data_IF_999135383072
#
_entry.id   IF_999135383072
#
_cell.length_a   1.000
_cell.length_b   1.000
_cell.length_c   1.000
_cell.angle_alpha   90.00
_cell.angle_beta   90.00
_cell.angle_gamma   90.00
#
_symmetry.space_group_name_H-M   'P 1'
#
loop_
_entity.id
_entity.type
_entity.pdbx_description
1 polymer ?
#
# COMPACT_ATOMS: atom_id res chain seq x y z
N UNK A 1 -14.43 31.61 80.76
CA UNK A 1 -13.17 31.37 81.35
C UNK A 1 -12.43 29.98 80.81
N UNK A 2 -11.22 30.43 79.47
CA UNK A 2 -10.44 29.76 79.09
C UNK A 2 -10.37 29.30 77.92
N UNK A 3 -10.00 29.56 76.38
CA UNK A 3 -9.05 29.35 76.19
C UNK A 3 -8.04 28.35 76.63
N UNK A 4 -7.17 27.43 75.84
CA UNK A 4 -6.00 27.96 74.64
C UNK A 4 -5.72 26.82 73.44
N UNK A 5 -5.95 27.14 72.23
CA UNK A 5 -4.85 26.80 70.54
C UNK A 5 -3.79 25.53 70.73
N UNK A 6 -3.90 25.45 69.79
CA UNK A 6 -2.61 24.52 68.85
C UNK A 6 -2.27 23.63 68.81
N UNK A 7 -1.75 22.66 67.14
CA UNK A 7 -1.61 23.28 66.22
C UNK A 7 -1.33 22.06 64.92
N UNK A 8 -1.86 22.58 63.68
CA UNK A 8 -1.68 22.38 62.62
C UNK A 8 -1.68 20.63 62.03
N UNK A 9 -1.82 20.13 61.32
CA UNK A 9 -1.45 19.61 59.68
C UNK A 9 -2.32 19.63 58.21
N UNK A 10 -2.07 20.91 57.75
CA UNK A 10 -1.99 20.98 56.38
C UNK A 10 -2.70 19.27 55.87
N UNK A 11 -3.93 19.72 54.83
CA UNK A 11 -3.63 19.24 53.22
C UNK A 11 -4.95 19.62 52.37
N UNK A 12 -4.92 20.70 51.86
CA UNK A 12 -5.55 21.35 50.96
C UNK A 12 -5.55 20.33 49.50
N UNK A 13 -6.72 19.80 49.18
CA UNK A 13 -6.93 19.89 47.67
C UNK A 13 -8.52 19.30 48.02
N UNK A 14 -9.61 20.06 46.81
CA UNK A 14 -10.88 19.74 46.35
C UNK A 14 -9.78 19.13 44.79
N UNK A 15 -10.44 17.54 44.64
CA UNK A 15 -10.39 17.20 43.32
C UNK A 15 -12.12 17.08 42.85
N UNK A 16 -11.99 18.38 41.51
CA UNK A 16 -13.05 18.26 40.97
C UNK A 16 -13.11 17.35 40.23
N UNK A 17 -13.94 16.32 39.46
CA UNK A 17 -13.57 15.56 38.46
C UNK A 17 -13.31 16.46 37.10
N UNK A 18 -12.53 15.58 36.16
CA UNK A 18 -12.34 15.91 34.99
C UNK A 18 -11.79 14.41 34.63
N UNK A 19 -12.89 13.77 33.38
CA UNK A 19 -12.55 12.93 32.96
C UNK A 19 -12.01 13.48 31.88
N UNK A 20 -10.89 13.05 31.68
CA UNK A 20 -10.61 13.37 29.96
C UNK A 20 -10.62 12.45 29.24
N UNK A 21 -11.19 12.36 28.03
CA UNK A 21 -11.05 11.57 27.09
C UNK A 21 -9.72 11.45 25.85
N UNK A 22 -9.90 10.49 26.09
CA UNK A 22 -8.63 10.05 25.29
C UNK A 22 -9.11 9.94 23.29
N UNK A 23 -8.29 10.79 23.18
CA UNK A 23 -9.08 11.00 21.42
C UNK A 23 -8.10 9.91 20.54
N UNK A 24 -8.54 8.73 20.74
CA UNK A 24 -7.96 7.53 19.68
C UNK A 24 -7.59 8.26 18.14
N UNK A 25 -6.53 8.50 18.01
CA UNK A 25 -6.04 9.13 17.18
C UNK A 25 -5.93 7.75 15.14
N UNK A 26 -7.42 7.72 15.08
CA UNK A 26 -7.75 6.63 13.81
C UNK A 26 -8.11 8.11 13.19
N UNK A 27 -7.09 8.31 12.12
CA UNK A 27 -7.79 9.79 11.30
C UNK A 27 -7.36 9.45 9.61
N UNK A 28 -9.19 8.74 9.52
CA UNK A 28 -9.87 8.19 8.12
C UNK A 28 -10.05 9.77 7.72
N UNK A 29 -9.26 10.23 6.56
CA UNK A 29 -9.61 11.62 6.01
C UNK A 29 -11.31 12.08 6.08
N UNK A 30 -11.77 13.26 6.55
CA UNK A 30 -13.32 13.26 6.14
C UNK A 30 -13.62 13.76 4.71
N UNK A 31 -14.90 13.19 4.73
CA UNK A 31 -15.44 13.26 3.79
C UNK A 31 -15.28 14.22 2.66
N UNK A 32 -14.65 14.50 1.59
CA UNK A 32 -14.73 15.48 0.45
C UNK A 32 -14.69 14.85 -0.82
N UNK A 33 -15.14 16.30 -1.71
CA UNK A 33 -15.47 15.64 -2.98
C UNK A 33 -16.18 14.35 -3.46
N UNK A 34 -15.50 13.25 -4.08
CA UNK A 34 -15.78 12.14 -4.60
C UNK A 34 -15.72 11.04 -3.85
N UNK A 35 -14.68 11.64 -2.26
CA UNK A 35 -14.10 10.21 -1.51
C UNK A 35 -15.42 10.47 -0.83
N UNK A 36 -15.80 8.80 0.16
CA UNK A 36 -16.51 8.31 1.06
C UNK A 36 -15.29 7.58 1.84
N UNK A 37 -15.58 7.69 3.14
CA UNK A 37 -14.65 7.11 4.40
C UNK A 37 -15.20 5.85 4.51
N UNK A 38 -16.60 5.73 4.11
CA UNK A 38 -17.20 4.18 4.04
C UNK A 38 -16.87 2.96 2.84
N UNK A 39 -16.02 3.47 1.93
CA UNK A 39 -15.72 2.98 0.84
C UNK A 39 -13.59 2.73 1.14
N UNK A 40 -13.54 3.00 2.16
CA UNK A 40 -11.64 3.06 2.89
C UNK A 40 -11.90 1.40 3.07
N UNK A 41 -11.00 0.71 2.61
CA UNK A 41 -10.56 -0.85 2.34
C UNK A 41 -8.96 -1.03 2.50
N UNK A 42 -8.47 -1.93 3.57
CA UNK A 42 -7.14 -2.01 3.51
C UNK A 42 -7.32 -2.84 2.47
N UNK A 43 -6.33 -2.44 1.33
CA UNK A 43 -6.40 -3.42 0.36
C UNK A 43 -4.88 -3.62 -0.48
N UNK A 44 -4.14 -4.64 -0.82
CA UNK A 44 -3.29 -4.55 -1.45
C UNK A 44 -2.95 -3.82 -2.54
N UNK A 45 -1.92 -3.03 -2.81
CA UNK A 45 -0.97 -2.23 -4.11
C UNK A 45 -1.77 -2.64 -5.16
N UNK A 46 -2.12 -1.85 -5.85
CA UNK A 46 -2.56 -2.03 -7.56
C UNK A 46 -2.20 -0.87 -8.61
N UNK A 47 -1.74 -1.09 -9.43
CA UNK A 47 -1.29 0.35 -10.27
C UNK A 47 -1.33 -0.29 -11.86
N UNK A 48 -1.34 0.82 -12.42
CA UNK A 48 -1.27 -0.06 -14.19
C UNK A 48 -0.50 1.40 -15.01
N UNK A 49 0.39 1.26 -15.88
CA UNK A 49 0.94 2.11 -16.95
C UNK A 49 0.85 1.64 -18.75
N UNK A 50 0.19 2.91 -18.80
CA UNK A 50 -0.11 2.45 -20.27
C UNK A 50 0.42 3.98 -21.23
N UNK A 51 0.76 3.58 -22.39
CA UNK A 51 1.20 4.24 -23.78
C UNK A 51 0.11 4.94 -23.82
N UNK A 52 -0.48 6.19 -24.01
CA UNK A 52 -1.96 6.49 -24.76
C UNK A 52 -2.32 6.41 -25.45
N UNK A 53 -1.07 6.46 -26.83
CA UNK A 53 -0.80 6.33 -28.40
C UNK A 53 -0.77 4.67 -28.65
N UNK A 54 -0.43 3.62 -27.32
CA UNK A 54 -0.38 2.01 -28.09
C UNK A 54 0.52 1.82 -27.94
N UNK A 55 1.79 2.76 -28.08
CA UNK A 55 3.07 2.36 -28.33
C UNK A 55 3.97 1.40 -27.63
N UNK A 56 4.58 0.25 -27.55
CA UNK A 56 4.85 -0.70 -27.10
C UNK A 56 6.17 -0.23 -26.93
N UNK A 57 6.71 0.09 -25.40
CA UNK A 57 8.36 0.13 -25.04
C UNK A 57 8.73 -0.80 -23.93
N UNK A 58 9.67 -1.12 -23.87
CA UNK A 58 10.43 -1.60 -22.50
C UNK A 58 10.62 -0.56 -21.21
N UNK A 59 10.38 0.71 -21.36
CA UNK A 59 9.78 1.89 -20.55
C UNK A 59 8.79 1.84 -20.20
N UNK A 60 7.59 0.90 -20.74
CA UNK A 60 6.40 0.88 -19.50
C UNK A 60 6.84 -0.52 -18.78
N UNK A 61 7.38 -1.57 -18.99
CA UNK A 61 7.93 -2.29 -17.84
C UNK A 61 8.95 -2.00 -16.72
N UNK A 62 9.95 -0.93 -16.94
CA UNK A 62 10.60 -0.23 -15.99
C UNK A 62 9.74 0.61 -15.13
N UNK A 63 8.60 1.32 -15.97
CA UNK A 63 8.06 2.03 -14.85
C UNK A 63 6.43 0.86 -14.14
N UNK A 64 6.30 0.13 -14.46
CA UNK A 64 5.27 -1.04 -13.89
C UNK A 64 6.42 -2.12 -12.76
N UNK A 65 7.73 -1.96 -12.58
CA UNK A 65 8.66 -2.08 -11.53
C UNK A 65 8.94 -1.10 -11.09
N UNK A 66 9.10 -0.25 -10.94
CA UNK A 66 9.07 1.06 -10.24
C UNK A 66 7.69 1.41 -9.62
N UNK A 67 6.37 0.86 -9.99
CA UNK A 67 5.34 1.25 -9.23
C UNK A 67 5.12 -0.04 -8.36
N UNK A 68 5.82 -0.98 -8.41
CA UNK A 68 5.51 -2.28 -7.81
C UNK A 68 6.56 -1.95 -6.61
N UNK A 69 7.88 -0.92 -7.00
CA UNK A 69 8.89 -0.63 -5.23
C UNK A 69 8.34 0.71 -4.55
N UNK A 70 7.21 1.33 -5.21
CA UNK A 70 6.66 2.19 -4.77
C UNK A 70 5.57 1.50 -3.97
N UNK A 71 4.92 0.73 -4.22
CA UNK A 71 3.75 -0.26 -3.55
C UNK A 71 4.03 -1.03 -2.19
N UNK A 72 5.46 -1.01 -1.85
CA UNK A 72 6.51 -2.04 -0.90
C UNK A 72 5.79 -1.47 0.74
N UNK A 73 5.03 -0.11 1.02
CA UNK A 73 4.96 -0.03 1.80
C UNK A 73 3.41 -0.69 2.25
N UNK A 74 2.74 -1.06 1.16
CA UNK A 74 1.38 -1.44 1.34
C UNK A 74 1.58 -3.19 1.43
N UNK A 75 2.99 -3.98 1.01
CA UNK A 75 3.53 -5.14 1.19
C UNK A 75 2.81 -5.50 2.34
N UNK A 76 2.70 -6.96 3.06
CA UNK A 76 3.17 -7.27 4.57
C UNK A 76 4.45 -7.65 4.92
N UNK A 77 4.74 -7.35 5.74
CA UNK A 77 6.19 -7.11 6.27
C UNK A 77 6.47 -8.27 6.90
N UNK A 78 7.48 -9.14 6.65
CA UNK A 78 7.41 -10.37 7.78
C UNK A 78 8.68 -10.16 8.79
N UNK A 79 8.66 -11.13 9.79
CA UNK A 79 10.22 -10.70 10.77
C UNK A 79 11.75 -10.93 9.86
N UNK A 80 11.41 -11.41 8.90
CA UNK A 80 12.36 -11.64 7.72
C UNK A 80 12.07 -10.57 6.61
N UNK A 81 13.08 -9.47 6.73
CA UNK A 81 13.05 -8.37 5.38
C UNK A 81 13.25 -9.22 3.90
N UNK A 82 13.59 -10.05 3.87
CA UNK A 82 13.38 -10.43 2.46
C UNK A 82 12.49 -11.66 2.25
N UNK A 83 11.69 -11.72 2.95
CA UNK A 83 10.37 -12.46 2.74
C UNK A 83 8.82 -11.50 2.65
N UNK A 84 8.38 -11.74 1.39
CA UNK A 84 6.70 -11.15 1.34
C UNK A 84 6.27 -11.79 0.45
N UNK A 85 4.75 -11.77 0.83
CA UNK A 85 3.46 -12.60 0.26
C UNK A 85 3.54 -12.47 -0.72
N UNK A 86 3.91 -11.48 -2.29
CA UNK A 86 3.84 -11.55 -3.56
C UNK A 86 3.43 -10.64 -4.09
N UNK A 87 4.32 -10.57 -5.08
CA UNK A 87 3.67 -9.41 -5.89
C UNK A 87 4.10 -9.86 -7.76
N UNK A 88 3.40 -8.86 -8.77
CA UNK A 88 3.33 -9.19 -9.81
C UNK A 88 2.99 -8.46 -10.95
N UNK A 89 3.64 -8.48 -12.25
CA UNK A 89 3.42 -7.51 -13.19
C UNK A 89 2.55 -8.59 -14.60
N UNK A 90 1.21 -7.70 -14.67
CA UNK A 90 0.95 -8.98 -16.27
C UNK A 90 1.23 -7.12 -17.08
N UNK A 91 2.07 -7.89 -17.89
CA UNK A 91 1.96 -7.43 -19.78
C UNK A 91 1.70 -8.17 -20.49
N UNK A 92 1.59 -7.29 -22.10
CA UNK A 92 1.77 -7.78 -22.43
C UNK A 92 2.40 -9.02 -23.60
N UNK A 93 1.96 -9.70 -24.38
CA UNK A 93 3.05 -10.88 -24.86
C UNK A 93 4.18 -10.31 -25.10
N UNK A 94 5.66 -10.54 -24.84
CA UNK A 94 6.94 -10.09 -25.40
C UNK A 94 7.24 -11.04 -26.71
N UNK A 95 6.25 -10.11 -27.72
CA UNK A 95 6.79 -10.95 -29.05
C UNK A 95 8.23 -11.24 -29.48
N UNK A 96 8.96 -10.40 -29.32
CA UNK A 96 10.24 -10.05 -29.89
C UNK A 96 10.77 -11.45 -29.11
N UNK A 97 10.78 -11.54 -27.88
CA UNK A 97 11.70 -12.10 -27.00
C UNK A 97 11.06 -13.91 -26.56
N UNK A 98 9.90 -13.88 -27.85
CA UNK A 98 9.14 -14.74 -28.08
C UNK A 98 9.89 -15.53 -29.16
N UNK A 99 9.52 -14.53 -30.21
CA UNK A 99 10.77 -15.08 -31.32
C UNK A 99 11.59 -15.83 -31.40
N UNK A 100 12.76 -14.69 -30.45
CA UNK A 100 14.07 -14.92 -30.19
C UNK A 100 14.42 -16.72 -29.62
N UNK A 101 13.71 -16.65 -28.32
CA UNK A 101 13.59 -18.39 -28.00
C UNK A 101 12.92 -19.19 -28.55
N UNK A 102 12.14 -18.97 -29.80
CA UNK A 102 11.31 -19.79 -30.46
C UNK A 102 12.47 -20.50 -31.40
N UNK A 103 13.29 -19.40 -32.16
CA UNK A 103 14.20 -19.55 -32.99
C UNK A 103 15.26 -20.48 -32.26
N UNK A 104 15.23 -20.34 -31.29
CA UNK A 104 17.01 -21.30 -30.58
C UNK A 104 16.40 -22.88 -30.66
N UNK A 105 14.93 -23.15 -30.53
CA UNK A 105 14.44 -24.52 -30.94
C UNK A 105 13.78 -25.37 -31.91
N UNK A 106 14.41 -23.98 -33.13
CA UNK A 106 14.01 -24.76 -34.57
C UNK A 106 12.26 -24.36 -35.00
N UNK A 107 11.19 -23.95 -33.73
CA UNK A 107 10.29 -23.09 -33.67
C UNK A 107 9.89 -21.93 -34.56
N UNK A 108 8.93 -21.98 -35.43
CA UNK A 108 8.46 -20.79 -36.39
C UNK A 108 7.02 -20.19 -35.53
N UNK A 109 7.25 -19.00 -34.83
CA UNK A 109 6.16 -18.92 -33.99
C UNK A 109 4.92 -17.92 -35.60
N UNK A 110 3.38 -18.20 -34.99
CA UNK A 110 2.28 -17.08 -36.02
C UNK A 110 2.59 -16.06 -36.10
N UNK A 111 2.06 -15.45 -36.52
CA UNK A 111 1.81 -13.76 -36.40
C UNK A 111 1.15 -13.61 -34.93
N UNK A 112 1.31 -12.30 -34.47
CA UNK A 112 0.85 -11.95 -33.20
C UNK A 112 -0.48 -12.23 -33.25
N UNK A 113 -1.27 -12.26 -32.16
CA UNK A 113 -3.08 -13.02 -31.76
C UNK A 113 -3.20 -14.36 -32.83
N UNK A 114 -2.06 -15.22 -33.24
CA UNK A 114 -2.75 -16.28 -33.45
C UNK A 114 -1.73 -17.36 -33.03
N UNK A 115 -0.79 -16.56 -31.76
CA UNK A 115 -0.69 -17.75 -30.60
C UNK A 115 -0.75 -17.28 -28.83
N UNK A 116 -0.05 -18.10 -28.33
CA UNK A 116 -0.39 -17.57 -26.76
C UNK A 116 0.93 -18.70 -26.18
N UNK A 117 0.90 -17.95 -24.74
CA UNK A 117 2.04 -18.02 -23.76
C UNK A 117 0.76 -18.24 -22.77
N UNK A 118 1.06 -19.85 -22.30
CA UNK A 118 0.54 -20.19 -20.42
C UNK A 118 1.97 -19.74 -19.83
N UNK A 119 2.09 -19.14 -18.50
CA UNK A 119 2.47 -18.78 -17.33
C UNK A 119 2.03 -20.17 -16.36
#
# INVERSE_FOLDING_TARGET
MNNPTNEQHSKLTRSTTTQSAEKSINATPEKQGLYSPGNEHDACGVGFVAHIKGKKSHQIVQQGLELLTNLTHRGATGHDPKLGDGAGLLMQIPDTFMREEAAKLDIELPPVGQYAVGS
#
